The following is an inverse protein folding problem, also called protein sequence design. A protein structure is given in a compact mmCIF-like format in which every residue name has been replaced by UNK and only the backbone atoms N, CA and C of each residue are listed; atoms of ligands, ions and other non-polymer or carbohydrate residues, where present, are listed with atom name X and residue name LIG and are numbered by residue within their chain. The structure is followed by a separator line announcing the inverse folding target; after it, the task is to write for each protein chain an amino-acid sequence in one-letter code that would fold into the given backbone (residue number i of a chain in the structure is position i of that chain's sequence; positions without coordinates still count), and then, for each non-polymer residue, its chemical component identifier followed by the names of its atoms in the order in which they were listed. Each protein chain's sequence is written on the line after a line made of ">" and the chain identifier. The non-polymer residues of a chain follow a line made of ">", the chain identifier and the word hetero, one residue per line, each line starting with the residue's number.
data_IF_888957671294
#
_entry.id   IF_888957671294
#
_cell.length_a   1.000
_cell.length_b   1.000
_cell.length_c   1.000
_cell.angle_alpha   90.00
_cell.angle_beta   90.00
_cell.angle_gamma   90.00
#
_symmetry.space_group_name_H-M   'P 1'
#
loop_
_entity.id
_entity.type
_entity.pdbx_description
1 polymer ?
#
# COMPACT_ATOMS: atom_id res chain seq x y z
N UNK A 1 -0.79 -14.82 12.83
CA UNK A 1 0.71 -14.23 13.07
C UNK A 1 1.34 -12.77 12.50
N UNK A 2 1.01 -13.12 10.60
CA UNK A 2 1.59 -11.87 10.45
C UNK A 2 1.07 -10.38 10.09
N UNK A 3 -0.20 -10.53 10.94
CA UNK A 3 -1.19 -9.38 10.82
C UNK A 3 -0.65 -8.41 12.30
N UNK A 4 -0.20 -9.39 13.39
CA UNK A 4 0.09 -9.05 14.65
C UNK A 4 1.51 -8.37 14.51
N UNK A 5 2.84 -8.86 13.74
CA UNK A 5 3.98 -8.67 13.56
C UNK A 5 3.83 -6.51 12.49
N UNK A 6 2.42 -7.35 11.38
CA UNK A 6 2.25 -6.39 10.79
C UNK A 6 1.72 -4.67 11.25
N UNK A 7 1.47 -5.06 12.54
CA UNK A 7 0.62 -3.84 13.30
C UNK A 7 2.25 -3.84 14.59
N UNK A 8 2.46 -4.34 15.05
CA UNK A 8 3.89 -4.21 15.98
C UNK A 8 4.92 -3.47 15.08
N UNK A 9 5.21 -3.22 14.10
CA UNK A 9 6.31 -2.62 13.17
C UNK A 9 5.44 -1.47 12.80
N UNK A 10 4.39 -1.15 12.67
CA UNK A 10 3.67 -0.01 12.45
C UNK A 10 3.79 0.98 13.71
N UNK A 11 3.30 0.22 14.49
CA UNK A 11 3.69 1.21 16.10
C UNK A 11 4.93 1.67 16.42
N UNK A 12 6.51 0.29 16.23
CA UNK A 12 7.40 1.16 16.49
C UNK A 12 8.13 2.26 15.09
N UNK A 13 7.37 2.05 13.88
CA UNK A 13 7.68 3.15 12.85
C UNK A 13 7.06 4.20 13.41
N UNK A 14 6.15 4.30 13.93
CA UNK A 14 5.62 5.91 14.01
C UNK A 14 6.13 6.29 15.05
N UNK A 15 6.10 5.27 16.30
CA UNK A 15 6.83 5.67 17.19
C UNK A 15 8.17 6.54 17.45
N UNK A 16 9.16 5.64 16.56
CA UNK A 16 10.22 6.08 15.58
C UNK A 16 10.46 7.44 15.24
N UNK A 17 9.44 7.36 14.39
CA UNK A 17 9.00 8.74 13.58
C UNK A 17 8.51 10.16 14.41
N UNK A 18 7.62 9.74 15.49
CA UNK A 18 7.54 10.58 16.42
C UNK A 18 9.05 11.09 17.28
N UNK A 19 9.69 10.54 17.99
CA UNK A 19 10.98 10.79 18.59
C UNK A 19 11.86 11.29 17.41
N UNK A 20 12.03 11.21 16.41
CA UNK A 20 12.94 11.91 15.42
C UNK A 20 12.12 13.28 15.20
N UNK A 21 11.14 13.39 14.93
CA UNK A 21 10.59 15.34 15.00
C UNK A 21 11.14 15.78 16.16
N UNK A 22 10.57 15.45 17.53
CA UNK A 22 10.93 16.14 18.83
C UNK A 22 12.17 15.62 18.98
N UNK A 23 13.16 15.44 18.45
CA UNK A 23 14.55 15.54 18.16
C UNK A 23 15.33 16.65 17.11
N UNK A 24 14.47 16.60 16.64
CA UNK A 24 14.66 17.53 15.09
C UNK A 24 14.26 19.15 15.37
N UNK A 25 13.13 19.26 16.26
CA UNK A 25 12.23 20.35 16.71
C UNK A 25 13.37 20.95 18.06
N UNK A 26 13.87 19.69 19.12
CA UNK A 26 14.36 20.68 20.27
C UNK A 26 15.58 21.12 19.54
N UNK A 27 16.49 20.65 18.12
CA UNK A 27 17.69 21.46 17.55
C UNK A 27 17.54 22.32 17.27
N UNK A 28 15.83 22.90 16.33
CA UNK A 28 15.88 24.10 15.45
C UNK A 28 15.36 25.08 16.33
N UNK A 29 14.95 24.64 17.93
CA UNK A 29 14.09 25.17 19.07
C UNK A 29 15.78 26.15 19.47
N UNK A 30 16.77 24.97 20.07
CA UNK A 30 18.32 25.56 20.36
C UNK A 30 18.97 26.45 19.34
N UNK A 31 18.85 26.48 17.89
CA UNK A 31 19.49 27.03 17.07
C UNK A 31 18.68 28.33 16.69
N UNK A 32 17.30 28.75 16.94
CA UNK A 32 16.51 29.67 17.50
C UNK A 32 17.25 30.58 18.36
N UNK A 33 17.82 30.28 19.59
CA UNK A 33 18.05 30.99 21.05
C UNK A 33 19.11 31.58 20.51
N UNK A 34 18.93 32.70 21.21
CA UNK A 34 20.10 33.86 21.41
C UNK A 34 21.25 33.35 21.75
N UNK A 35 21.57 32.25 23.08
CA UNK A 35 22.77 31.74 23.55
C UNK A 35 23.10 30.83 22.53
N UNK A 36 22.44 29.88 21.45
CA UNK A 36 22.75 28.88 20.35
C UNK A 36 23.28 29.49 19.64
N UNK A 37 22.91 30.59 18.79
CA UNK A 37 23.68 31.47 17.94
C UNK A 37 25.47 31.54 18.51
N UNK A 38 25.43 32.65 19.54
CA UNK A 38 26.76 32.73 20.21
C UNK A 38 27.10 31.91 20.54
N UNK A 39 26.62 30.45 20.70
CA UNK A 39 28.02 29.20 21.10
C UNK A 39 28.49 28.89 19.42
N UNK A 40 27.43 28.55 18.50
CA UNK A 40 27.73 28.34 17.33
C UNK A 40 28.76 29.22 16.24
N UNK A 41 29.25 30.46 16.78
CA UNK A 41 30.02 31.22 16.08
C UNK A 41 31.62 31.25 16.60
N UNK A 42 31.39 31.09 18.23
CA UNK A 42 32.53 30.99 18.67
C UNK A 42 33.01 29.46 18.62
N UNK A 43 32.31 28.13 18.67
CA UNK A 43 33.05 26.90 18.92
C UNK A 43 32.84 26.13 17.67
N UNK A 44 33.59 25.36 16.96
CA UNK A 44 33.64 24.86 15.88
C UNK A 44 33.37 23.29 16.56
N UNK A 45 33.11 23.02 18.09
CA UNK A 45 32.93 21.27 18.45
C UNK A 45 31.69 21.73 18.80
N UNK A 46 30.74 22.95 18.22
CA UNK A 46 29.14 22.39 19.05
C UNK A 46 28.72 22.13 17.63
N UNK A 47 29.24 23.03 16.76
CA UNK A 47 28.37 22.23 15.16
C UNK A 47 28.37 20.77 15.42
N UNK A 48 29.63 19.71 15.33
CA UNK A 48 29.77 18.77 15.05
C UNK A 48 28.27 18.05 15.91
N UNK A 49 28.38 18.68 17.04
CA UNK A 49 27.27 17.38 18.32
C UNK A 49 26.09 17.51 17.30
N UNK A 50 25.73 18.83 17.02
CA UNK A 50 24.28 19.34 16.75
C UNK A 50 23.65 18.83 14.97
N UNK A 51 25.27 18.60 14.18
CA UNK A 51 24.87 17.86 13.38
C UNK A 51 24.89 16.21 13.57
N UNK A 52 25.53 15.87 14.26
CA UNK A 52 25.25 14.27 15.03
C UNK A 52 23.69 14.38 15.38
N UNK A 53 23.15 15.04 15.85
CA UNK A 53 21.54 15.39 16.45
C UNK A 53 20.61 15.26 15.50
N UNK A 54 21.50 16.09 14.62
CA UNK A 54 20.75 16.18 13.27
C UNK A 54 20.14 14.71 12.52
N UNK A 55 21.51 14.49 12.50
CA UNK A 55 22.11 13.23 11.51
C UNK A 55 20.71 11.73 12.02
N UNK A 56 21.21 11.83 13.51
CA UNK A 56 20.46 10.72 14.66
C UNK A 56 18.53 10.81 14.00
N UNK A 57 18.57 12.06 14.17
CA UNK A 57 17.37 12.26 14.14
C UNK A 57 16.06 12.33 12.65
N UNK A 58 17.30 12.43 11.70
CA UNK A 58 16.88 12.16 10.25
C UNK A 58 16.76 10.62 10.24
N UNK A 59 17.81 10.03 10.38
CA UNK A 59 18.24 8.48 10.49
C UNK A 59 16.70 7.67 11.09
N UNK A 60 16.44 8.34 12.56
CA UNK A 60 15.36 7.57 13.03
C UNK A 60 13.77 7.68 12.06
N UNK A 61 13.85 8.95 11.78
CA UNK A 61 12.63 9.48 10.54
C UNK A 61 12.44 8.25 9.74
N UNK A 62 14.06 8.23 8.85
CA UNK A 62 13.95 7.42 7.36
C UNK A 62 13.71 5.70 7.81
N UNK A 63 14.49 5.15 9.44
CA UNK A 63 14.35 4.07 9.74
C UNK A 63 12.76 3.61 9.89
N UNK A 64 11.98 4.54 11.26
CA UNK A 64 10.82 4.44 11.35
C UNK A 64 9.88 4.14 10.26
N UNK A 65 10.26 5.49 9.06
CA UNK A 65 8.87 5.32 7.57
C UNK A 65 9.08 4.12 7.04
N UNK A 66 10.37 3.24 6.62
CA UNK A 66 10.50 2.12 6.21
C UNK A 66 9.79 0.99 7.08
N UNK A 67 10.06 0.98 8.49
CA UNK A 67 9.05 0.06 9.63
C UNK A 67 7.61 0.53 9.20
N UNK A 68 7.24 1.75 9.05
CA UNK A 68 5.73 1.57 8.58
C UNK A 68 5.23 1.21 7.31
N UNK A 69 6.00 1.46 6.46
CA UNK A 69 5.52 0.35 5.14
C UNK A 69 5.87 -0.61 5.07
N UNK A 70 6.57 -1.53 5.89
CA UNK A 70 6.93 -2.74 5.68
C UNK A 70 5.93 -3.44 6.52
N UNK A 71 5.30 -2.08 7.31
CA UNK A 71 4.14 -2.98 8.75
C UNK A 71 2.78 -2.84 7.89
N UNK A 72 2.47 -1.70 7.23
CA UNK A 72 1.24 -1.52 6.33
C UNK A 72 1.40 -2.94 5.27
N UNK A 73 2.15 -3.05 4.52
CA UNK A 73 2.33 -3.87 3.51
C UNK A 73 2.19 -5.51 4.18
N UNK A 74 2.54 -5.81 5.01
CA UNK A 74 2.24 -7.09 6.44
C UNK A 74 0.68 -7.10 6.11
N UNK A 75 0.03 -5.92 6.33
CA UNK A 75 -1.27 -5.91 6.84
C UNK A 75 -1.93 -6.01 6.03
N UNK A 76 -1.92 -5.33 4.76
CA UNK A 76 -2.66 -5.43 3.20
C UNK A 76 -2.44 -6.77 2.41
N UNK A 77 -1.33 -7.39 3.08
CA UNK A 77 -1.23 -8.85 2.19
C UNK A 77 -1.70 -9.86 2.52
N UNK A 78 -3.05 -9.46 1.84
CA UNK A 78 -4.14 -11.05 1.89
C UNK A 78 -3.23 -12.48 1.13
N UNK A 79 -2.96 -12.84 2.44
CA UNK A 79 -2.57 -14.76 2.19
C UNK A 79 -3.34 -15.17 1.17
N UNK A 80 -2.66 -15.05 0.11
CA UNK A 80 -3.34 -15.72 -1.17
C UNK A 80 -3.19 -17.37 -0.56
N UNK A 81 -4.28 -17.56 -0.05
CA UNK A 81 -4.60 -18.98 0.08
C UNK A 81 -5.28 -19.35 -1.26
N UNK A 82 -4.12 -19.74 -2.05
CA UNK A 82 -4.12 -20.88 -3.02
C UNK A 82 -5.53 -21.87 -3.14
N UNK A 83 -6.55 -21.73 -3.62
CA UNK A 83 -7.18 -22.38 -3.55
C UNK A 83 -6.95 -23.83 -4.77
N UNK A 84 -5.97 -24.40 -5.28
CA UNK A 84 -5.76 -24.87 -5.73
C UNK A 84 -6.16 -26.30 -4.60
N UNK A 85 -7.42 -26.31 -4.43
CA UNK A 85 -8.27 -27.69 -4.12
C UNK A 85 -8.25 -28.33 -5.20
N UNK A 86 -7.06 -29.51 -5.48
CA UNK A 86 -7.42 -30.56 -5.84
C UNK A 86 -8.65 -30.84 -6.46
N UNK A 87 -8.40 -30.97 -7.96
CA UNK A 87 -9.00 -32.05 -9.13
C UNK A 87 -8.08 -32.97 -8.69
N UNK A 88 -8.97 -34.18 -7.40
CA UNK A 88 -8.88 -35.38 -7.51
C UNK A 88 -9.58 -36.09 -9.18
N UNK A 89 -8.85 -36.53 -9.82
CA UNK A 89 -9.36 -36.81 -11.38
C UNK A 89 -9.90 -38.63 -10.51
N UNK A 90 -10.77 -38.54 -9.77
CA UNK A 90 -11.82 -39.85 -10.01
C UNK A 90 -12.11 -40.25 -11.49
N UNK A 91 -10.95 -40.71 -12.51
CA UNK A 91 -11.03 -41.65 -13.42
C UNK A 91 -11.47 -43.12 -12.85
N UNK A 92 -12.74 -43.44 -12.55
CA UNK A 92 -13.44 -44.98 -12.62
C UNK A 92 -14.25 -44.97 -13.10
N UNK A 93 -14.69 -46.00 -13.98
CA UNK A 93 -16.30 -46.53 -14.57
C UNK A 93 -17.04 -45.90 -15.36
N UNK A 94 -16.81 -45.70 -16.93
CA UNK A 94 -17.25 -47.39 -17.57
C UNK A 94 -19.03 -46.50 -18.62
N UNK A 95 -18.46 -47.34 -19.49
CA UNK A 95 -19.44 -46.90 -20.51
C UNK A 95 -20.79 -46.45 -20.72
N UNK A 96 -21.52 -46.02 -21.73
CA UNK A 96 -22.60 -46.45 -22.17
C UNK A 96 -23.71 -45.47 -22.17
N UNK A 97 -24.45 -44.85 -23.31
CA UNK A 97 -25.63 -44.32 -24.20
C UNK A 97 -25.84 -42.86 -23.77
N UNK A 98 -25.76 -42.18 -24.90
CA UNK A 98 -26.32 -41.30 -25.77
C UNK A 98 -27.13 -40.01 -25.32
N UNK A 99 -27.34 -38.98 -25.68
CA UNK A 99 -28.58 -38.09 -26.34
C UNK A 99 -27.77 -36.60 -25.10
N UNK A 100 -27.38 -35.17 -26.40
CA UNK A 100 -27.31 -33.84 -25.17
C UNK A 100 -28.58 -33.13 -24.89
N UNK A 101 -28.42 -32.72 -23.70
CA UNK A 101 -29.03 -31.05 -23.32
C UNK A 101 -28.51 -30.22 -23.69
N UNK A 102 -28.74 -29.54 -24.73
CA UNK A 102 -28.39 -27.94 -24.65
C UNK A 102 -28.65 -27.32 -23.70
N UNK A 103 -28.22 -26.94 -22.85
CA UNK A 103 -28.30 -25.69 -21.90
C UNK A 103 -27.55 -24.46 -22.58
N UNK A 104 -27.22 -23.58 -23.36
CA UNK A 104 -27.13 -21.93 -23.27
C UNK A 104 -28.25 -21.93 -22.18
N UNK A 105 -28.12 -21.52 -21.02
CA UNK A 105 -28.14 -20.30 -20.55
C UNK A 105 -27.48 -19.63 -19.49
N UNK A 106 -26.60 -18.88 -19.70
CA UNK A 106 -25.88 -17.71 -18.97
C UNK A 106 -27.03 -17.04 -18.63
N UNK A 107 -27.67 -17.27 -17.24
CA UNK A 107 -28.43 -16.18 -16.65
C UNK A 107 -28.44 -16.54 -14.68
N UNK A 108 -27.22 -16.50 -14.45
CA UNK A 108 -26.40 -15.96 -13.39
C UNK A 108 -27.21 -14.46 -13.37
N UNK A 109 -28.64 -14.18 -12.87
CA UNK A 109 -28.95 -13.11 -13.01
C UNK A 109 -28.03 -12.43 -10.70
N UNK A 110 -27.16 -12.38 -10.94
CA UNK A 110 -26.83 -11.69 -9.53
C UNK A 110 -26.99 -10.21 -9.43
N UNK A 111 -28.20 -10.09 -8.94
CA UNK A 111 -28.67 -8.62 -8.89
C UNK A 111 -26.92 -7.96 -8.67
N UNK A 112 -26.75 -7.20 -9.79
CA UNK A 112 -25.49 -6.59 -10.01
C UNK A 112 -25.64 -5.26 -9.46
N UNK A 113 -25.23 -4.67 -8.16
CA UNK A 113 -24.85 -3.31 -7.79
C UNK A 113 -24.78 -2.65 -9.12
N UNK A 114 -25.35 -1.98 -9.16
CA UNK A 114 -24.89 -0.46 -9.94
C UNK A 114 -23.18 -0.15 -9.55
N UNK A 115 -22.86 -0.58 -8.27
CA UNK A 115 -21.31 -0.03 -8.44
C UNK A 115 -20.70 -1.24 -8.82
N UNK A 116 -20.73 -2.55 -9.05
CA UNK A 116 -20.08 -3.90 -9.34
C UNK A 116 -19.91 -3.90 -11.08
N UNK A 117 -20.82 -3.39 -11.34
CA UNK A 117 -21.23 -2.88 -13.08
C UNK A 117 -19.94 -1.62 -13.30
N UNK A 118 -20.13 -0.55 -12.37
CA UNK A 118 -19.23 0.71 -12.59
C UNK A 118 -17.69 0.27 -12.63
N UNK A 119 -17.41 -0.65 -11.90
CA UNK A 119 -16.25 -1.02 -11.36
C UNK A 119 -16.00 -2.08 -12.50
N UNK A 120 -16.59 -2.94 -13.19
CA UNK A 120 -16.40 -4.08 -14.07
C UNK A 120 -15.88 -2.63 -15.19
N UNK A 121 -16.40 -1.29 -15.38
CA UNK A 121 -16.17 -1.27 -16.63
C UNK A 121 -15.07 -0.48 -16.72
N UNK A 122 -14.56 0.45 -15.07
CA UNK A 122 -13.54 1.21 -15.00
C UNK A 122 -12.40 -0.20 -14.80
N UNK A 123 -12.22 -1.61 -14.87
CA UNK A 123 -11.49 -2.38 -14.98
C UNK A 123 -11.10 -2.44 -16.38
N UNK A 124 -11.97 -2.43 -17.37
CA UNK A 124 -12.07 -2.82 -18.52
C UNK A 124 -10.99 -1.42 -19.32
N UNK A 125 -11.32 -0.06 -18.92
CA UNK A 125 -10.81 1.25 -18.62
C UNK A 125 -9.61 0.91 -18.74
N UNK A 126 -8.61 0.53 -17.68
CA UNK A 126 -7.68 0.28 -17.15
C UNK A 126 -6.99 -0.37 -17.89
N UNK A 127 -7.35 -1.36 -18.73
CA UNK A 127 -6.43 -2.52 -19.65
C UNK A 127 -6.54 -2.05 -21.15
N UNK A 128 -7.63 -0.99 -21.40
CA UNK A 128 -7.34 -0.46 -22.33
C UNK A 128 -5.89 0.83 -22.31
N UNK A 129 -6.04 1.50 -21.53
CA UNK A 129 -5.00 2.41 -20.67
C UNK A 129 -3.74 1.57 -20.86
N UNK A 130 -3.38 0.79 -20.60
CA UNK A 130 -2.56 -0.19 -20.13
C UNK A 130 -1.94 -0.54 -22.03
N UNK A 131 -2.65 -1.32 -22.92
CA UNK A 131 -2.57 -1.11 -24.28
C UNK A 131 -2.35 -0.15 -24.73
N UNK A 132 -2.30 1.02 -24.55
CA UNK A 132 -1.77 2.21 -25.24
C UNK A 132 -3.07 2.82 -26.29
N UNK A 133 -4.02 1.96 -26.11
CA UNK A 133 -5.85 2.42 -26.97
C UNK A 133 -6.28 3.68 -26.54
N UNK A 134 -5.73 4.31 -25.46
CA UNK A 134 -6.61 5.38 -25.25
C UNK A 134 -5.68 6.14 -24.28
N UNK A 135 -5.25 7.51 -24.36
CA UNK A 135 -4.60 8.59 -23.69
C UNK A 135 -5.06 8.63 -22.12
N UNK A 136 -4.36 9.20 -21.31
CA UNK A 136 -4.66 9.26 -19.85
C UNK A 136 -5.52 10.59 -19.78
N UNK A 137 -5.91 11.05 -20.78
CA UNK A 137 -7.63 12.40 -20.52
C UNK A 137 -8.14 11.37 -21.07
N UNK A 138 -8.07 10.55 -21.98
CA UNK A 138 -9.64 9.86 -22.47
C UNK A 138 -9.72 8.85 -21.77
N UNK A 139 -9.08 8.05 -21.08
CA UNK A 139 -9.00 7.30 -19.67
C UNK A 139 -10.03 8.34 -18.32
N UNK A 140 -9.29 9.59 -18.00
CA UNK A 140 -10.03 10.25 -16.94
C UNK A 140 -11.46 10.70 -17.23
N UNK A 141 -11.49 11.18 -18.64
CA UNK A 141 -13.26 11.76 -19.03
C UNK A 141 -13.75 10.49 -18.94
N UNK A 142 -13.70 9.09 -19.14
CA UNK A 142 -14.49 8.17 -19.26
C UNK A 142 -14.81 7.67 -18.07
N UNK A 143 -13.83 7.75 -17.09
CA UNK A 143 -13.85 7.46 -15.71
C UNK A 143 -14.60 8.39 -14.73
N UNK A 144 -14.67 9.57 -15.01
CA UNK A 144 -15.70 10.57 -14.34
C UNK A 144 -17.10 10.03 -14.72
N UNK A 145 -16.93 9.74 -16.01
CA UNK A 145 -18.76 9.62 -16.33
C UNK A 145 -19.18 8.26 -15.96
N UNK A 146 -18.04 6.94 -15.61
CA UNK A 146 -18.78 5.64 -14.84
C UNK A 146 -19.34 6.17 -13.26
N UNK A 147 -19.02 7.29 -13.12
CA UNK A 147 -19.05 8.38 -11.33
C UNK A 147 -20.41 9.00 -11.24
N UNK A 148 -20.74 9.42 -12.70
CA UNK A 148 -21.75 10.38 -12.68
C UNK A 148 -22.92 10.36 -12.59
#
# INVERSE_FOLDING_TARGET
>A
MKKFFGILFLLIGVFGIGIGIVALTDLATRNRSFEGQIQNEFSETYNEKDNEQQAIGLVLIGCGLLFSILGAVMIASKSKKSKNKLTTVDNTQAANIAVPPIYNNLNTSKQSTKMDEVLNQIERLGKLKQQGLITEEEFQEQKKKCFA
#
